data_IF_375390129827
#
_entry.id   IF_375390129827
#
_cell.length_a   1.000
_cell.length_b   1.000
_cell.length_c   1.000
_cell.angle_alpha   90.00
_cell.angle_beta   90.00
_cell.angle_gamma   90.00
#
_symmetry.space_group_name_H-M   'P 1'
#
loop_
_entity.id
_entity.type
_entity.pdbx_description
1 polymer ?
#
# COMPACT_ATOMS: atom_id res chain seq x y z
N UNK A 1 34.04 81.80 -28.61
CA UNK A 1 34.53 81.11 -29.69
C UNK A 1 34.23 79.86 -30.11
N UNK A 2 32.84 79.66 -31.03
CA UNK A 2 31.80 78.60 -31.91
C UNK A 2 33.10 77.87 -32.73
N UNK A 3 33.56 76.76 -33.29
CA UNK A 3 33.61 76.04 -34.82
C UNK A 3 33.28 74.64 -33.61
N UNK A 4 32.42 73.89 -34.15
CA UNK A 4 31.42 73.06 -35.43
C UNK A 4 32.87 72.45 -36.23
N UNK A 5 32.93 71.55 -36.73
CA UNK A 5 32.15 70.45 -37.75
C UNK A 5 32.22 68.87 -37.46
N UNK A 6 31.48 68.22 -37.99
CA UNK A 6 30.53 67.46 -37.70
C UNK A 6 31.12 66.18 -38.51
N UNK A 7 30.74 64.58 -39.06
CA UNK A 7 30.29 63.50 -38.18
C UNK A 7 31.19 62.31 -38.95
N UNK A 8 31.48 61.20 -37.84
CA UNK A 8 31.58 60.29 -38.92
C UNK A 8 31.40 58.93 -37.77
N UNK A 9 30.09 58.23 -38.74
CA UNK A 9 29.81 56.69 -38.08
C UNK A 9 30.57 55.77 -38.66
N UNK A 10 31.39 54.68 -37.98
CA UNK A 10 31.72 53.44 -37.93
C UNK A 10 31.98 52.50 -37.21
N UNK A 11 30.71 51.56 -36.87
CA UNK A 11 30.73 50.32 -36.27
C UNK A 11 31.22 49.96 -37.34
N UNK A 12 32.20 48.85 -37.66
CA UNK A 12 31.66 47.59 -37.02
C UNK A 12 32.67 46.74 -36.28
N UNK A 13 31.70 45.79 -35.26
CA UNK A 13 32.70 44.48 -35.13
C UNK A 13 33.33 43.82 -34.16
N UNK A 14 32.81 43.64 -33.37
CA UNK A 14 32.58 41.98 -32.62
C UNK A 14 34.08 41.48 -32.37
N UNK A 15 34.42 41.79 -31.53
CA UNK A 15 35.56 40.75 -30.70
C UNK A 15 35.38 40.44 -29.22
N UNK A 16 34.50 39.15 -28.85
CA UNK A 16 34.09 38.72 -27.52
C UNK A 16 32.66 39.03 -26.45
N UNK A 17 31.74 38.79 -26.93
CA UNK A 17 31.32 37.12 -26.39
C UNK A 17 32.11 37.12 -24.97
N UNK A 18 31.34 37.06 -23.87
CA UNK A 18 29.72 36.02 -23.54
C UNK A 18 29.92 37.16 -22.23
N UNK A 19 28.24 37.18 -21.66
CA UNK A 19 28.08 37.66 -19.85
C UNK A 19 28.85 37.42 -19.06
N UNK A 20 28.75 38.21 -18.12
CA UNK A 20 29.30 38.43 -16.37
C UNK A 20 27.74 38.15 -15.86
N UNK A 21 27.74 37.12 -15.07
CA UNK A 21 26.49 36.45 -14.47
C UNK A 21 26.18 37.80 -13.35
N UNK A 22 25.47 37.92 -13.03
CA UNK A 22 24.55 39.01 -12.25
C UNK A 22 24.82 38.01 -10.56
N UNK A 23 25.17 38.30 -9.52
CA UNK A 23 25.16 37.54 -8.24
C UNK A 23 23.83 38.15 -7.92
N UNK A 24 22.99 37.45 -7.31
CA UNK A 24 21.34 37.93 -6.91
C UNK A 24 21.32 37.62 -5.56
N UNK A 25 22.35 39.18 -4.95
CA UNK A 25 22.10 39.61 -3.30
C UNK A 25 21.68 41.03 -3.16
N UNK A 26 20.44 41.08 -3.26
CA UNK A 26 19.69 42.10 -3.40
C UNK A 26 18.97 42.19 -1.52
N UNK A 27 19.60 42.35 -0.68
CA UNK A 27 18.30 42.31 0.63
C UNK A 27 17.48 43.05 1.09
N UNK A 28 16.47 43.53 0.91
CA UNK A 28 15.97 43.55 2.81
C UNK A 28 15.17 43.05 3.32
N UNK A 29 14.70 43.09 4.53
CA UNK A 29 13.54 42.20 5.04
C UNK A 29 12.30 44.05 5.73
N UNK A 30 11.61 43.44 5.76
CA UNK A 30 9.86 44.26 5.90
C UNK A 30 9.08 44.92 5.29
N UNK A 31 7.81 44.16 5.15
CA UNK A 31 6.65 44.84 4.81
C UNK A 31 5.32 43.31 4.65
N UNK A 32 4.70 43.65 5.78
CA UNK A 32 3.19 42.79 5.96
C UNK A 32 2.41 42.17 4.63
N UNK A 33 2.09 41.48 4.65
CA UNK A 33 1.41 40.76 3.59
C UNK A 33 -0.02 41.26 4.29
N UNK A 34 -0.48 42.47 3.67
CA UNK A 34 -1.90 42.96 3.51
C UNK A 34 -2.49 41.86 3.34
N UNK A 35 -3.20 41.52 4.33
CA UNK A 35 -4.21 40.76 4.30
C UNK A 35 -5.44 41.57 3.15
N UNK A 36 -5.39 41.13 2.21
CA UNK A 36 -6.31 41.13 1.02
C UNK A 36 -7.51 41.16 1.33
N UNK A 37 -8.32 42.22 1.67
CA UNK A 37 -10.16 42.27 2.13
C UNK A 37 -10.94 41.65 0.91
N UNK A 38 -10.24 41.64 -0.52
CA UNK A 38 -11.49 41.81 -1.27
C UNK A 38 -11.38 40.37 -2.20
N UNK A 39 -10.74 38.86 -1.24
CA UNK A 39 -10.03 37.84 -1.62
C UNK A 39 -12.01 37.17 -1.08
N UNK A 40 -12.99 37.19 -1.03
CA UNK A 40 -14.28 36.27 -1.03
C UNK A 40 -13.98 35.23 -0.40
N UNK A 41 -14.09 34.82 0.59
CA UNK A 41 -13.75 33.37 1.47
C UNK A 41 -14.47 32.29 0.98
N UNK A 42 -15.22 31.97 -0.61
CA UNK A 42 -16.55 31.41 -0.66
C UNK A 42 -16.31 31.07 -2.16
N UNK A 43 -15.62 30.25 -2.73
CA UNK A 43 -16.24 29.62 -3.73
C UNK A 43 -15.24 27.64 -3.73
N UNK A 44 -15.14 27.52 -2.45
CA UNK A 44 -15.42 25.94 -2.68
C UNK A 44 -17.14 25.40 -2.34
N UNK A 45 -17.67 25.67 -3.77
CA UNK A 45 -19.18 24.92 -4.06
C UNK A 45 -18.97 24.15 -3.29
N UNK A 46 -19.77 23.77 -2.54
CA UNK A 46 -19.99 22.18 -1.81
C UNK A 46 -21.03 21.79 -2.99
N UNK A 47 -20.10 21.36 -3.73
CA UNK A 47 -21.12 20.07 -4.42
C UNK A 47 -21.09 18.61 -3.07
N UNK A 48 -22.22 18.63 -2.75
CA UNK A 48 -21.99 17.41 -2.23
C UNK A 48 -21.99 15.93 -2.86
N UNK A 49 -21.12 15.44 -2.78
CA UNK A 49 -20.48 14.20 -3.78
C UNK A 49 -20.88 13.02 -2.86
N UNK A 50 -22.47 13.32 -3.84
CA UNK A 50 -23.78 12.37 -3.41
C UNK A 50 -22.72 10.82 -4.10
N UNK A 51 -22.33 11.01 -4.98
CA UNK A 51 -21.73 9.71 -5.88
C UNK A 51 -20.16 9.19 -5.44
N UNK A 52 -20.04 9.74 -4.26
CA UNK A 52 -18.70 9.19 -3.60
C UNK A 52 -19.04 7.96 -2.63
N UNK A 53 -20.61 8.01 -1.60
CA UNK A 53 -20.11 7.21 -0.91
C UNK A 53 -20.84 5.63 -1.84
N UNK A 54 -21.20 5.78 -2.81
CA UNK A 54 -21.46 4.38 -4.11
C UNK A 54 -20.24 4.14 -4.50
N UNK A 55 -19.38 4.71 -4.71
CA UNK A 55 -18.15 4.26 -5.49
C UNK A 55 -17.73 3.34 -3.96
N UNK A 56 -17.01 3.86 -2.79
CA UNK A 56 -16.69 3.60 -1.62
C UNK A 56 -17.38 2.21 -1.53
N UNK A 57 -18.81 2.18 -1.47
CA UNK A 57 -19.13 0.89 -1.24
C UNK A 57 -19.14 -0.34 -1.97
N UNK A 58 -19.05 0.73 -3.58
CA UNK A 58 -18.72 -0.72 -4.80
C UNK A 58 -17.15 -1.40 -4.47
N UNK A 59 -16.13 -0.19 -4.27
CA UNK A 59 -14.88 -1.11 -3.63
C UNK A 59 -15.14 -2.01 -2.31
N UNK A 60 -15.60 -1.22 -1.37
CA UNK A 60 -15.75 -2.79 -0.11
C UNK A 60 -15.93 -3.73 -0.62
N UNK A 61 -17.07 -3.73 -1.44
CA UNK A 61 -17.85 -4.93 -1.98
C UNK A 61 -17.06 -5.62 -3.15
N UNK A 62 -16.53 -5.19 -3.65
CA UNK A 62 -15.33 -5.46 -4.67
C UNK A 62 -13.92 -6.30 -3.97
N UNK A 63 -13.45 -5.43 -2.69
CA UNK A 63 -12.62 -6.10 -2.16
C UNK A 63 -12.89 -7.23 -1.60
N UNK A 64 -14.05 -7.13 -0.43
CA UNK A 64 -14.79 -8.24 0.28
C UNK A 64 -14.92 -9.70 -0.54
N UNK A 65 -15.39 -9.38 -2.05
CA UNK A 65 -15.95 -10.36 -2.96
C UNK A 65 -14.63 -11.08 -3.49
N UNK A 66 -13.57 -10.57 -4.39
CA UNK A 66 -12.28 -10.77 -4.58
C UNK A 66 -11.46 -11.82 -3.45
N UNK A 67 -11.40 -11.04 -2.31
CA UNK A 67 -10.58 -11.88 -1.10
C UNK A 67 -11.66 -13.24 -0.78
N UNK A 68 -12.75 -12.80 -0.56
CA UNK A 68 -13.77 -13.80 -0.42
C UNK A 68 -13.26 -14.93 -1.16
N UNK A 69 -13.56 -14.74 -2.49
CA UNK A 69 -13.41 -15.70 -3.82
C UNK A 69 -12.38 -16.58 -3.87
N UNK A 70 -10.92 -15.51 -3.47
CA UNK A 70 -9.64 -15.72 -3.59
C UNK A 70 -9.48 -16.84 -2.11
N UNK A 71 -9.45 -16.85 -1.06
CA UNK A 71 -9.64 -17.46 -0.12
C UNK A 71 -10.42 -18.67 -0.20
N UNK A 72 -11.67 -18.69 -0.51
CA UNK A 72 -12.45 -19.71 -1.06
C UNK A 72 -12.10 -20.63 -1.93
N UNK A 73 -11.77 -19.94 -3.29
CA UNK A 73 -11.27 -20.97 -3.72
C UNK A 73 -9.72 -21.80 -3.43
N UNK A 74 -8.90 -21.44 -2.49
CA UNK A 74 -7.50 -21.36 -2.05
C UNK A 74 -8.58 -22.50 -0.56
N UNK A 75 -9.00 -22.24 -0.22
CA UNK A 75 -10.01 -23.50 0.70
C UNK A 75 -10.98 -24.40 0.34
N UNK A 76 -11.28 -24.14 -0.59
CA UNK A 76 -12.41 -25.27 -1.11
C UNK A 76 -12.03 -26.45 -1.71
N UNK A 77 -12.36 -27.41 -0.59
CA UNK A 77 -11.52 -28.78 -1.32
C UNK A 77 -10.54 -29.00 -0.84
N UNK A 78 -10.13 -28.13 0.29
CA UNK A 78 -8.88 -28.59 1.97
C UNK A 78 -9.33 -30.04 1.88
N UNK A 79 -8.27 -31.18 1.85
CA UNK A 79 -8.09 -31.93 2.28
C UNK A 79 -8.97 -32.29 3.95
N UNK A 80 -9.09 -31.40 4.79
CA UNK A 80 -9.84 -31.00 6.20
C UNK A 80 -11.34 -31.08 6.06
N UNK A 81 -11.75 -30.74 4.86
CA UNK A 81 -13.21 -30.53 4.38
C UNK A 81 -13.53 -32.10 3.94
N UNK A 82 -12.89 -32.98 3.51
CA UNK A 82 -12.98 -34.15 2.93
C UNK A 82 -13.04 -35.00 4.01
N UNK A 83 -11.95 -34.96 4.68
CA UNK A 83 -11.83 -35.77 6.31
C UNK A 83 -13.24 -35.38 7.22
N UNK A 84 -13.83 -33.93 6.99
CA UNK A 84 -14.44 -33.70 8.58
C UNK A 84 -15.53 -34.28 8.09
N UNK A 85 -16.15 -34.11 6.20
CA UNK A 85 -17.38 -34.96 5.65
C UNK A 85 -17.39 -36.25 5.55
N UNK A 86 -16.32 -37.07 5.26
CA UNK A 86 -15.88 -38.79 5.67
C UNK A 86 -16.06 -38.93 7.43
N UNK A 87 -15.80 -38.37 7.89
CA UNK A 87 -16.11 -38.90 9.55
C UNK A 87 -17.36 -38.52 9.84
N UNK A 88 -18.14 -37.52 8.95
CA UNK A 88 -19.32 -37.03 9.52
C UNK A 88 -19.94 -38.06 8.97
N UNK A 89 -20.03 -38.61 7.61
CA UNK A 89 -20.70 -39.74 7.36
C UNK A 89 -20.67 -41.23 7.56
N UNK A 90 -19.68 -41.55 8.15
CA UNK A 90 -19.38 -42.93 8.81
C UNK A 90 -20.17 -42.23 10.03
N UNK A 91 -20.13 -41.56 11.11
CA UNK A 91 -20.61 -41.56 12.56
C UNK A 91 -22.06 -41.18 12.50
N UNK A 92 -22.46 -42.25 13.75
CA UNK A 92 -24.11 -42.40 13.69
C UNK A 92 -24.55 -40.76 14.47
N UNK A 93 -23.99 -39.80 14.68
CA UNK A 93 -23.89 -38.85 15.08
C UNK A 93 -23.25 -37.54 14.56
N UNK A 94 -23.57 -36.77 13.61
CA UNK A 94 -23.23 -35.93 12.85
C UNK A 94 -22.91 -34.48 14.07
N UNK A 95 -23.38 -34.66 14.64
CA UNK A 95 -23.58 -33.19 15.65
C UNK A 95 -22.24 -33.26 16.50
N UNK A 96 -22.00 -34.87 16.99
CA UNK A 96 -20.95 -34.67 17.53
C UNK A 96 -18.85 -34.35 16.90
N UNK A 97 -19.57 -35.28 15.84
CA UNK A 97 -18.30 -34.80 15.00
C UNK A 97 -17.76 -33.08 14.65
N UNK A 98 -19.12 -32.50 14.11
CA UNK A 98 -19.51 -30.94 14.43
C UNK A 98 -18.80 -30.52 15.56
N UNK A 99 -19.16 -30.81 16.59
CA UNK A 99 -18.81 -30.17 17.64
C UNK A 99 -17.12 -30.44 17.96
N UNK A 100 -16.55 -31.73 17.92
CA UNK A 100 -15.52 -32.28 18.00
C UNK A 100 -14.56 -31.05 17.39
N UNK A 101 -14.81 -31.63 15.65
CA UNK A 101 -14.11 -30.56 14.57
C UNK A 101 -14.30 -29.19 14.96
N UNK A 102 -15.07 -29.19 15.33
CA UNK A 102 -15.28 -27.28 15.79
C UNK A 102 -14.69 -26.60 16.99
N UNK A 103 -14.45 -27.65 18.15
CA UNK A 103 -13.93 -27.11 19.36
C UNK A 103 -12.11 -27.57 19.11
N UNK A 104 -11.77 -28.77 18.19
CA UNK A 104 -10.66 -28.92 17.88
C UNK A 104 -9.93 -27.63 16.86
N UNK A 105 -11.05 -27.03 16.05
CA UNK A 105 -10.38 -25.92 15.35
C UNK A 105 -10.05 -24.59 16.09
N UNK A 106 -11.78 -24.29 16.65
CA UNK A 106 -11.29 -23.19 18.12
C UNK A 106 -9.62 -23.45 19.18
N UNK A 107 -9.98 -24.71 19.27
CA UNK A 107 -8.45 -25.06 20.51
C UNK A 107 -6.95 -24.64 20.24
N UNK A 108 -7.06 -25.25 18.38
CA UNK A 108 -6.21 -24.78 17.62
C UNK A 108 -5.61 -23.87 17.00
N UNK A 109 -6.33 -22.76 16.89
CA UNK A 109 -6.72 -21.37 17.14
C UNK A 109 -6.15 -20.44 17.74
N UNK A 110 -6.61 -20.83 18.77
CA UNK A 110 -6.33 -20.12 20.56
C UNK A 110 -4.73 -20.54 20.57
N UNK A 111 -4.12 -22.01 20.10
CA UNK A 111 -3.06 -22.34 20.51
C UNK A 111 -2.23 -21.12 19.42
N UNK A 112 -2.87 -21.00 17.80
CA UNK A 112 -1.48 -20.84 17.07
C UNK A 112 -1.49 -19.34 17.51
N UNK A 113 -2.81 -18.64 17.65
CA UNK A 113 -2.48 -17.14 18.14
C UNK A 113 -1.46 -17.29 19.21
N UNK A 114 -1.76 -17.58 20.24
CA UNK A 114 -0.99 -17.54 21.18
C UNK A 114 0.69 -17.54 20.95
N UNK A 115 0.99 -18.48 20.63
CA UNK A 115 2.35 -19.10 19.73
C UNK A 115 2.79 -17.87 19.10
N UNK A 116 2.45 -17.53 18.26
CA UNK A 116 2.27 -16.55 17.23
C UNK A 116 2.92 -15.20 18.06
N UNK A 117 1.69 -14.57 19.42
CA UNK A 117 2.15 -13.77 19.90
C UNK A 117 3.38 -13.96 20.55
N UNK A 118 3.44 -15.05 21.11
CA UNK A 118 4.92 -15.11 22.24
C UNK A 118 5.79 -14.99 21.09
N UNK A 119 6.12 -15.76 19.89
CA UNK A 119 7.16 -15.36 18.70
C UNK A 119 7.32 -13.89 18.33
N UNK A 120 6.32 -13.41 17.97
CA UNK A 120 6.48 -12.26 17.19
C UNK A 120 7.00 -11.23 18.55
N UNK A 121 6.35 -11.32 19.55
CA UNK A 121 6.90 -10.67 20.86
C UNK A 121 8.46 -10.72 21.19
N UNK A 122 9.04 -12.26 20.68
CA UNK A 122 10.40 -12.61 20.80
C UNK A 122 11.76 -12.45 19.90
N UNK A 123 10.89 -12.45 18.63
CA UNK A 123 11.67 -12.89 17.56
C UNK A 123 11.62 -11.46 16.56
N UNK A 124 12.24 -10.82 15.87
CA UNK A 124 12.12 -9.78 15.01
C UNK A 124 11.54 -10.42 13.55
N UNK A 125 10.63 -9.60 13.09
CA UNK A 125 9.78 -9.81 12.64
C UNK A 125 10.67 -10.57 10.87
N UNK A 126 11.53 -9.90 10.74
CA UNK A 126 12.49 -10.39 9.35
C UNK A 126 12.78 -11.69 9.37
N UNK A 127 13.16 -11.85 10.86
CA UNK A 127 13.49 -13.63 11.10
C UNK A 127 11.75 -14.46 10.82
N UNK A 128 10.89 -14.20 11.31
CA UNK A 128 9.63 -14.38 10.99
C UNK A 128 9.50 -14.78 9.64
N UNK A 129 9.51 -13.89 9.28
CA UNK A 129 9.28 -13.98 7.33
C UNK A 129 10.36 -14.80 6.96
N UNK A 130 11.35 -14.88 6.99
CA UNK A 130 12.26 -15.80 6.31
C UNK A 130 12.19 -17.01 7.02
N UNK A 131 12.16 -17.71 8.34
CA UNK A 131 11.36 -18.80 9.09
C UNK A 131 10.41 -19.80 8.32
N UNK A 132 8.99 -18.56 7.74
CA UNK A 132 7.78 -19.11 7.83
C UNK A 132 7.82 -19.30 5.92
N UNK A 133 9.07 -18.24 5.64
CA UNK A 133 8.92 -18.93 3.59
C UNK A 133 10.02 -20.56 3.53
N UNK A 134 10.97 -19.80 4.47
CA UNK A 134 11.92 -21.11 4.49
C UNK A 134 11.22 -22.53 4.95
N UNK A 135 10.26 -22.66 5.76
CA UNK A 135 9.48 -24.03 6.34
C UNK A 135 8.21 -24.40 5.49
N UNK A 136 7.90 -23.20 4.74
CA UNK A 136 6.72 -23.63 3.77
C UNK A 136 8.05 -24.06 2.25
N UNK A 137 8.93 -23.75 1.94
CA UNK A 137 10.02 -24.65 1.17
C UNK A 137 10.68 -25.69 1.43
N UNK A 138 10.82 -26.01 2.79
CA UNK A 138 11.21 -27.25 2.99
C UNK A 138 10.04 -28.39 3.19
N UNK A 139 8.82 -27.79 3.60
CA UNK A 139 7.72 -29.02 3.47
C UNK A 139 7.21 -29.19 1.75
N UNK A 140 7.62 -28.34 0.79
CA UNK A 140 7.29 -28.73 -0.43
C UNK A 140 8.61 -29.44 -0.83
N UNK A 141 9.51 -28.99 -0.07
CA UNK A 141 10.95 -30.24 -0.77
C UNK A 141 10.53 -31.05 -0.68
N UNK A 142 10.23 -31.32 0.79
CA UNK A 142 9.97 -33.02 1.42
C UNK A 142 8.62 -33.75 0.60
N UNK A 143 7.63 -33.09 0.43
CA UNK A 143 6.77 -33.71 -0.18
C UNK A 143 6.74 -33.80 -1.58
N UNK A 144 7.57 -33.10 -2.14
CA UNK A 144 8.02 -33.23 -3.84
C UNK A 144 9.13 -34.49 -3.65
N UNK A 145 9.82 -34.61 -2.88
CA UNK A 145 11.02 -36.00 -2.87
C UNK A 145 10.44 -37.34 -2.84
N UNK A 146 8.94 -37.29 -1.72
CA UNK A 146 8.08 -38.52 -1.74
C UNK A 146 7.44 -38.73 -2.25
N UNK A 147 6.79 -37.36 -3.68
CA UNK A 147 5.91 -37.90 -4.67
C UNK A 147 6.44 -38.60 -6.17
N UNK A 148 8.37 -38.28 -5.87
CA UNK A 148 8.82 -38.77 -6.92
C UNK A 148 9.76 -39.96 -6.55
N UNK A 149 9.76 -40.47 -5.58
CA UNK A 149 10.78 -41.31 -4.98
C UNK A 149 9.66 -42.18 -4.06
#
# INVERSE_FOLDING_TARGET
>A
MTLISEPVDSSPNQSNSLPVSPNFQEQPLNETTIIDPARLPGDSSTQPDMVSGAAESIKVWAIFTSTFFTIFLAEMGDKTQITTLLITAESHNPWVVFLGAGSALITTSLLGVLLGQWLARHIQPQTLERAAGLTLLLISAIIFWEVFH
#
